data_IF_593590486121
#
_entry.id   IF_593590486121
#
_cell.length_a   1.000
_cell.length_b   1.000
_cell.length_c   1.000
_cell.angle_alpha   90.00
_cell.angle_beta   90.00
_cell.angle_gamma   90.00
#
_symmetry.space_group_name_H-M   'P 1'
#
loop_
_entity.id
_entity.type
_entity.pdbx_description
1 polymer ?
#
# COMPACT_ATOMS: atom_id res chain seq x y z
N UNK A 1 -15.52 -12.08 -13.11
CA UNK A 1 -14.23 -11.27 -14.66
C UNK A 1 -14.64 -11.78 -16.04
N UNK A 2 -14.63 -10.72 -17.27
CA UNK A 2 -15.04 -10.89 -18.52
C UNK A 2 -14.01 -11.27 -19.18
N UNK A 3 -13.92 -12.28 -19.87
CA UNK A 3 -13.33 -13.05 -21.13
C UNK A 3 -13.48 -11.52 -22.40
N UNK A 4 -12.37 -10.98 -22.82
CA UNK A 4 -12.35 -10.31 -23.86
C UNK A 4 -11.62 -10.74 -25.07
N UNK A 5 -10.49 -11.72 -24.62
CA UNK A 5 -9.84 -12.38 -25.38
C UNK A 5 -9.97 -14.06 -25.57
N UNK A 6 -10.43 -14.05 -26.37
CA UNK A 6 -11.49 -16.01 -26.40
C UNK A 6 -10.33 -16.93 -27.18
N UNK A 7 -9.96 -17.96 -26.05
CA UNK A 7 -8.93 -18.89 -26.60
C UNK A 7 -9.91 -20.11 -27.39
N UNK A 8 -9.22 -20.67 -28.15
CA UNK A 8 -9.66 -21.78 -29.00
C UNK A 8 -9.21 -23.37 -28.53
N UNK A 9 -8.18 -23.52 -27.61
CA UNK A 9 -7.50 -24.53 -27.41
C UNK A 9 -6.61 -23.66 -26.42
N UNK A 10 -5.74 -24.48 -25.62
CA UNK A 10 -5.05 -24.57 -24.40
C UNK A 10 -3.57 -23.58 -24.77
N UNK A 11 -2.85 -23.72 -26.03
CA UNK A 11 -1.56 -22.69 -26.47
C UNK A 11 -2.62 -21.50 -26.88
N UNK A 12 -3.52 -21.11 -26.96
CA UNK A 12 -3.98 -20.07 -27.64
C UNK A 12 -3.92 -18.68 -26.43
N UNK A 13 -4.22 -17.60 -26.62
CA UNK A 13 -3.66 -16.34 -25.90
C UNK A 13 -5.27 -16.19 -25.01
N UNK A 14 -5.27 -15.84 -23.72
CA UNK A 14 -6.34 -15.58 -22.77
C UNK A 14 -6.23 -14.36 -22.36
N UNK A 15 -7.07 -13.13 -22.27
CA UNK A 15 -7.35 -12.33 -21.31
C UNK A 15 -8.71 -12.03 -20.70
N UNK A 16 -8.91 -12.03 -19.49
CA UNK A 16 -9.84 -12.01 -18.75
C UNK A 16 -9.83 -10.71 -17.70
N UNK A 17 -10.55 -9.75 -17.95
CA UNK A 17 -10.47 -8.18 -17.08
C UNK A 17 -11.52 -8.24 -15.88
N UNK A 18 -11.48 -7.47 -15.01
CA UNK A 18 -12.89 -7.27 -14.38
C UNK A 18 -13.23 -5.69 -15.36
N UNK A 19 -14.31 -5.33 -14.80
CA UNK A 19 -14.79 -3.94 -15.58
C UNK A 19 -13.85 -2.95 -15.38
N UNK A 20 -13.96 -1.74 -16.65
CA UNK A 20 -12.97 -0.87 -16.38
C UNK A 20 -11.73 -1.51 -16.40
N UNK A 21 -10.97 -2.30 -16.93
CA UNK A 21 -9.52 -3.24 -17.39
C UNK A 21 -9.09 -2.53 -16.19
N UNK A 22 -9.54 -2.69 -14.90
CA UNK A 22 -8.88 -2.84 -13.35
C UNK A 22 -7.62 -3.67 -12.89
N UNK A 23 -8.21 -4.84 -13.07
CA UNK A 23 -7.71 -5.95 -13.15
C UNK A 23 -7.94 -7.10 -14.28
N UNK A 24 -6.81 -7.34 -14.70
CA UNK A 24 -6.54 -8.99 -15.60
C UNK A 24 -6.00 -9.38 -15.31
N UNK A 25 -6.06 -10.74 -15.94
CA UNK A 25 -5.48 -12.19 -16.14
C UNK A 25 -4.82 -12.28 -17.70
N UNK A 26 -3.78 -12.79 -18.06
CA UNK A 26 -3.70 -13.16 -19.40
C UNK A 26 -3.07 -14.37 -19.35
N UNK A 27 -3.08 -15.11 -20.37
CA UNK A 27 -2.50 -16.43 -20.89
C UNK A 27 -1.58 -16.64 -22.18
N UNK A 28 -0.16 -16.74 -22.21
CA UNK A 28 -0.13 -16.65 -23.83
C UNK A 28 0.02 -15.10 -23.90
N UNK A 29 0.61 -13.95 -23.11
CA UNK A 29 0.86 -12.64 -23.82
C UNK A 29 1.88 -12.65 -24.66
N UNK A 30 1.61 -11.90 -25.51
CA UNK A 30 3.23 -11.25 -26.64
C UNK A 30 3.06 -9.84 -26.44
N UNK A 31 4.03 -9.41 -25.82
CA UNK A 31 4.37 -7.85 -25.71
C UNK A 31 5.68 -7.35 -26.65
N UNK A 32 5.52 -6.08 -27.43
CA UNK A 32 6.62 -5.93 -28.33
C UNK A 32 7.27 -4.58 -27.90
N UNK A 33 8.21 -4.51 -27.07
CA UNK A 33 8.79 -3.27 -26.33
C UNK A 33 9.86 -2.34 -27.63
N UNK A 34 10.00 -2.63 -28.82
CA UNK A 34 11.14 -2.39 -29.43
C UNK A 34 11.40 -0.91 -29.89
N UNK A 35 9.90 -0.32 -29.42
CA UNK A 35 9.34 1.50 -29.34
C UNK A 35 9.42 1.64 -28.34
N UNK A 36 9.82 1.08 -26.90
CA UNK A 36 9.77 1.37 -25.58
C UNK A 36 10.67 2.45 -25.42
N UNK A 37 11.63 2.62 -26.08
CA UNK A 37 12.47 4.01 -26.09
C UNK A 37 12.65 4.58 -24.60
N UNK A 38 12.94 3.63 -23.27
CA UNK A 38 13.16 4.13 -22.35
C UNK A 38 14.32 4.87 -21.79
N UNK A 39 15.41 4.85 -22.36
CA UNK A 39 16.52 5.82 -22.69
C UNK A 39 16.00 7.31 -22.26
N UNK A 40 14.85 7.88 -23.32
CA UNK A 40 14.87 8.65 -23.24
C UNK A 40 13.46 9.19 -22.54
N UNK A 41 12.47 8.31 -22.13
CA UNK A 41 11.25 9.04 -21.84
C UNK A 41 11.52 8.96 -20.16
N UNK A 42 10.49 10.38 -19.94
CA UNK A 42 10.44 11.09 -18.36
C UNK A 42 9.25 10.50 -17.78
N UNK A 43 8.49 9.76 -18.20
CA UNK A 43 6.67 9.54 -18.11
C UNK A 43 6.61 8.25 -17.40
N UNK A 44 6.86 8.02 -16.18
CA UNK A 44 6.55 6.83 -15.78
C UNK A 44 5.58 5.65 -16.68
N UNK A 45 4.49 6.24 -16.74
CA UNK A 45 2.82 5.38 -16.90
C UNK A 45 2.84 5.84 -18.00
N UNK A 46 3.47 6.66 -19.00
CA UNK A 46 3.39 6.77 -20.36
C UNK A 46 2.49 5.66 -21.07
N UNK A 47 1.49 5.65 -21.85
CA UNK A 47 0.72 4.70 -22.54
C UNK A 47 0.70 4.72 -23.93
N UNK A 48 1.70 6.09 -24.33
CA UNK A 48 2.03 6.30 -25.87
C UNK A 48 3.06 4.84 -26.77
N UNK A 49 3.59 4.15 -26.16
CA UNK A 49 4.20 3.53 -26.16
C UNK A 49 3.55 1.76 -26.54
N UNK A 50 2.15 2.06 -25.82
CA UNK A 50 1.35 0.92 -25.64
C UNK A 50 0.14 1.06 -26.26
N UNK A 51 -0.06 1.80 -26.50
CA UNK A 51 -1.71 2.68 -27.27
C UNK A 51 -1.42 2.13 -28.58
N UNK A 52 -0.93 1.21 -29.32
CA UNK A 52 -1.41 1.08 -30.57
C UNK A 52 -0.64 -0.18 -31.01
N UNK A 53 -1.90 -0.64 -31.78
CA UNK A 53 -1.99 -1.97 -32.60
C UNK A 53 -0.28 -2.99 -32.42
N UNK A 54 -0.18 -3.94 -32.31
CA UNK A 54 0.62 -5.25 -32.20
C UNK A 54 1.63 -4.97 -30.88
N UNK A 55 1.63 -4.21 -30.22
CA UNK A 55 2.38 -4.05 -29.15
C UNK A 55 2.23 -5.01 -28.03
N UNK A 56 0.51 -4.43 -27.46
CA UNK A 56 0.34 -5.93 -26.91
C UNK A 56 -0.57 -6.99 -27.33
N UNK A 57 -0.86 -7.95 -27.29
CA UNK A 57 -1.85 -8.81 -27.80
C UNK A 57 -1.25 -10.72 -27.80
N UNK A 58 -2.47 -11.22 -28.23
CA UNK A 58 -2.92 -12.98 -28.18
C UNK A 58 -3.18 -13.40 -29.44
N UNK A 59 -3.06 -14.43 -29.43
CA UNK A 59 -3.87 -15.53 -30.60
C UNK A 59 -5.17 -15.92 -30.15
N UNK A 60 -6.11 -15.68 -30.31
CA UNK A 60 -7.52 -15.46 -29.69
C UNK A 60 -8.33 -15.09 -30.57
N UNK A 61 -9.45 -14.86 -30.44
CA UNK A 61 -10.80 -14.01 -30.69
C UNK A 61 -11.22 -12.80 -29.79
N UNK A 62 -11.14 -11.98 -30.41
CA UNK A 62 -11.15 -10.58 -29.24
C UNK A 62 -12.44 -9.79 -29.45
N UNK A 63 -12.72 -9.99 -28.04
CA UNK A 63 -14.41 -8.98 -28.05
C UNK A 63 -14.09 -6.83 -28.24
N UNK A 64 -13.78 -6.67 -28.91
CA UNK A 64 -12.76 -5.43 -29.17
C UNK A 64 -13.86 -4.52 -28.83
N UNK A 65 -15.18 -4.33 -29.82
CA UNK A 65 -16.19 -3.24 -29.00
C UNK A 65 -16.19 -3.35 -27.50
N UNK A 66 -16.42 -4.06 -26.61
CA UNK A 66 -16.69 -4.21 -25.30
C UNK A 66 -14.96 -4.03 -24.86
N UNK A 67 -13.80 -4.47 -25.14
CA UNK A 67 -12.53 -3.52 -24.96
C UNK A 67 -12.40 -2.10 -25.00
N UNK A 68 -13.05 -1.21 -26.05
CA UNK A 68 -13.04 -0.03 -26.30
C UNK A 68 -14.36 0.26 -25.19
N UNK A 69 -14.94 -0.28 -24.87
CA UNK A 69 -16.84 0.29 -23.89
C UNK A 69 -15.78 0.86 -22.78
N UNK A 70 -14.69 0.41 -22.21
CA UNK A 70 -14.03 0.42 -20.70
C UNK A 70 -13.70 1.37 -20.48
N UNK A 71 -13.53 2.63 -21.51
CA UNK A 71 -12.34 3.84 -21.10
C UNK A 71 -13.03 4.46 -20.00
N UNK A 72 -14.02 4.73 -19.34
CA UNK A 72 -14.51 5.53 -18.53
C UNK A 72 -13.49 6.05 -17.08
N UNK A 73 -13.19 4.85 -16.73
CA UNK A 73 -12.00 5.63 -15.51
C UNK A 73 -10.35 5.27 -16.14
N UNK A 74 -10.06 5.89 -17.47
CA UNK A 74 -8.40 5.55 -18.12
C UNK A 74 -8.14 6.50 -17.45
N UNK A 75 -7.05 6.10 -16.89
CA UNK A 75 -6.10 7.12 -16.04
C UNK A 75 -4.62 6.63 -15.51
N UNK A 76 -3.40 6.81 -15.47
CA UNK A 76 -2.32 5.98 -15.63
C UNK A 76 -2.04 5.14 -13.97
N UNK A 77 -2.96 5.35 -13.30
CA UNK A 77 -2.83 4.62 -11.92
C UNK A 77 -4.16 4.00 -11.55
N UNK A 78 -5.33 4.33 -12.66
CA UNK A 78 -6.35 3.90 -11.87
C UNK A 78 -7.25 2.90 -12.77
N UNK A 79 -6.63 2.39 -13.91
CA UNK A 79 -6.88 1.00 -14.72
C UNK A 79 -5.36 0.61 -15.76
N UNK A 80 -5.87 -0.38 -16.68
CA UNK A 80 -5.16 -0.50 -17.77
C UNK A 80 -5.50 -0.59 -19.02
N UNK A 81 -6.88 0.27 -18.82
CA UNK A 81 -7.16 0.86 -20.19
C UNK A 81 -6.56 1.04 -21.43
N UNK A 82 -5.11 1.97 -20.67
CA UNK A 82 -4.73 2.80 -21.66
C UNK A 82 -3.44 2.00 -22.38
N UNK A 83 -2.95 0.95 -21.60
CA UNK A 83 -1.94 -0.13 -21.75
C UNK A 83 -2.96 -1.38 -22.86
N UNK A 84 -3.67 -1.39 -22.40
CA UNK A 84 -4.77 -2.76 -22.95
C UNK A 84 -5.77 -2.57 -24.06
N UNK A 85 -5.87 -1.09 -24.09
CA UNK A 85 -6.89 -1.11 -25.39
C UNK A 85 -6.88 -0.99 -26.38
N UNK A 86 -5.96 -1.17 -27.19
CA UNK A 86 -5.01 -1.59 -28.73
C UNK A 86 -4.31 -3.19 -28.45
N UNK A 87 -5.12 -3.73 -27.68
CA UNK A 87 -5.04 -5.47 -27.65
C UNK A 87 -5.33 -5.86 -29.37
N UNK A 88 -4.28 -6.72 -29.77
CA UNK A 88 -4.28 -7.29 -31.07
C UNK A 88 -3.78 -8.81 -30.87
N UNK A 89 -5.33 -9.03 -31.80
CA UNK A 89 -5.34 -10.44 -32.50
C UNK A 89 -3.79 -10.69 -33.47
N UNK A 90 -3.18 -11.89 -32.46
CA UNK A 90 -1.80 -12.21 -33.31
C UNK A 90 -2.17 -13.50 -34.01
N UNK A 91 -1.95 -13.55 -35.42
CA UNK A 91 -1.46 -14.83 -36.41
C UNK A 91 -0.24 -15.87 -35.41
N UNK A 92 0.17 -15.94 -34.63
CA UNK A 92 0.97 -17.05 -34.22
C UNK A 92 0.55 -17.07 -32.79
N UNK A 93 0.67 -17.98 -32.12
CA UNK A 93 0.69 -18.57 -30.49
C UNK A 93 2.16 -18.01 -29.80
N UNK A 94 1.82 -17.03 -28.98
CA UNK A 94 3.03 -16.49 -28.68
C UNK A 94 4.33 -17.33 -28.21
N UNK A 95 3.72 -18.27 -26.74
CA UNK A 95 4.68 -18.79 -25.69
C UNK A 95 5.42 -20.03 -26.67
N UNK A 96 4.50 -20.83 -27.53
CA UNK A 96 4.61 -22.14 -28.37
C UNK A 96 5.62 -21.55 -29.76
N UNK A 97 5.18 -20.51 -30.06
CA UNK A 97 6.58 -20.29 -31.24
C UNK A 97 7.85 -19.29 -31.09
N UNK A 98 8.25 -19.90 -30.38
CA UNK A 98 9.53 -19.49 -29.49
C UNK A 98 10.34 -18.23 -30.67
N UNK A 99 10.61 -18.36 -31.74
CA UNK A 99 10.84 -17.60 -32.65
C UNK A 99 10.23 -16.48 -33.32
N UNK A 100 9.23 -16.27 -32.88
CA UNK A 100 8.57 -14.56 -32.37
C UNK A 100 8.80 -13.90 -31.58
N UNK A 101 9.28 -14.36 -30.52
CA UNK A 101 9.73 -13.57 -29.05
C UNK A 101 11.37 -14.00 -28.83
N UNK A 102 12.06 -12.93 -28.38
CA UNK A 102 13.24 -12.40 -27.94
C UNK A 102 13.23 -13.19 -26.72
N UNK A 103 12.25 -13.40 -25.56
CA UNK A 103 12.08 -13.77 -24.42
C UNK A 103 10.86 -14.47 -24.01
N UNK A 104 10.85 -15.71 -23.56
CA UNK A 104 9.95 -16.69 -23.26
C UNK A 104 9.71 -16.45 -21.72
N UNK A 105 8.99 -15.84 -20.80
CA UNK A 105 8.77 -15.74 -19.61
C UNK A 105 7.52 -17.23 -19.17
N UNK A 106 8.16 -17.97 -18.84
CA UNK A 106 7.37 -19.34 -17.93
C UNK A 106 6.80 -19.30 -16.37
N UNK A 107 7.36 -18.30 -15.66
CA UNK A 107 7.24 -18.23 -14.23
C UNK A 107 6.21 -16.89 -14.57
N UNK A 108 5.34 -17.16 -13.46
CA UNK A 108 4.08 -16.52 -13.64
C UNK A 108 4.59 -14.56 -13.00
N UNK A 109 4.19 -13.79 -13.88
CA UNK A 109 4.18 -12.49 -13.63
C UNK A 109 3.46 -11.55 -13.42
N UNK A 110 3.79 -10.54 -12.39
CA UNK A 110 2.51 -9.53 -11.83
C UNK A 110 3.25 -8.35 -12.12
N UNK A 111 2.53 -7.60 -13.58
CA UNK A 111 2.23 -6.63 -13.95
C UNK A 111 1.92 -5.63 -12.63
N UNK A 112 2.89 -4.43 -12.13
CA UNK A 112 2.34 -3.63 -11.26
C UNK A 112 3.08 -1.82 -11.53
N UNK A 113 2.22 -1.27 -11.43
CA UNK A 113 1.74 0.70 -11.66
C UNK A 113 2.39 0.56 -9.84
N UNK A 114 3.83 1.40 -9.36
CA UNK A 114 3.84 1.32 -8.45
C UNK A 114 3.78 2.92 -7.60
N UNK A 115 2.87 3.52 -6.33
CA UNK A 115 2.88 4.55 -6.38
C UNK A 115 3.69 5.51 -6.29
N UNK A 116 4.12 5.47 -4.62
CA UNK A 116 5.26 5.89 -4.30
C UNK A 116 6.26 5.48 -2.90
N UNK A 117 7.50 4.90 -3.78
CA UNK A 117 8.52 4.25 -2.67
C UNK A 117 9.02 4.85 -1.48
N UNK A 118 9.02 6.62 -1.66
CA UNK A 118 9.29 7.23 -0.59
C UNK A 118 8.63 7.54 0.55
N UNK A 119 7.12 7.13 0.41
CA UNK A 119 6.09 7.65 1.45
C UNK A 119 5.26 6.17 1.83
N UNK A 120 5.64 6.04 2.93
CA UNK A 120 4.73 4.80 3.35
C UNK A 120 3.18 4.85 2.90
N UNK A 121 2.40 5.63 3.00
CA UNK A 121 0.77 5.74 3.19
C UNK A 121 0.92 5.54 1.14
N UNK A 122 1.70 6.14 0.51
CA UNK A 122 1.39 5.90 -0.58
C UNK A 122 1.83 4.53 -1.42
N UNK A 123 3.04 4.35 -0.41
CA UNK A 123 3.55 2.79 -1.14
C UNK A 123 2.73 1.52 -0.54
N UNK A 124 2.10 1.84 0.26
CA UNK A 124 1.14 0.51 1.44
C UNK A 124 -0.24 0.99 0.32
N UNK A 125 -0.08 1.24 -0.82
CA UNK A 125 -1.18 0.85 -1.88
C UNK A 125 -0.83 -0.01 -2.42
N UNK A 126 0.40 -0.17 -2.81
CA UNK A 126 0.88 -0.51 -3.71
C UNK A 126 0.55 -2.34 -3.40
N UNK A 127 1.32 -2.69 -1.76
CA UNK A 127 1.23 -3.64 -0.91
C UNK A 127 -0.04 -4.36 -1.17
N UNK A 128 -1.22 -3.37 -0.71
CA UNK A 128 -2.62 -3.91 -0.60
C UNK A 128 -3.30 -3.86 -1.49
N UNK A 129 -2.94 -3.70 -3.16
CA UNK A 129 -3.44 -3.68 -4.27
C UNK A 129 -3.04 -5.29 -4.56
N UNK A 130 -1.98 -5.68 -4.12
CA UNK A 130 -1.06 -6.47 -4.74
C UNK A 130 -1.52 -7.88 -3.93
N UNK A 131 -1.98 -7.42 -2.63
CA UNK A 131 -2.26 -8.87 -1.98
C UNK A 131 -3.89 -9.26 -2.56
N UNK A 132 -4.82 -7.96 -3.01
CA UNK A 132 -5.84 -7.97 -3.26
C UNK A 132 -6.25 -8.84 -4.60
N UNK A 133 -5.18 -8.66 -5.19
CA UNK A 133 -4.90 -8.90 -6.42
C UNK A 133 -4.57 -10.62 -6.64
N UNK A 134 -3.26 -10.85 -5.51
CA UNK A 134 -3.42 -12.51 -5.15
C UNK A 134 -4.39 -13.57 -5.18
N UNK A 135 -5.63 -12.57 -3.96
CA UNK A 135 -6.49 -12.99 -3.67
C UNK A 135 -7.52 -13.36 -5.02
N UNK A 136 -7.58 -12.26 -5.70
CA UNK A 136 -8.69 -12.55 -6.95
C UNK A 136 -7.71 -13.23 -7.86
N UNK A 137 -6.47 -13.54 -7.84
CA UNK A 137 -5.49 -14.80 -9.23
C UNK A 137 -6.19 -15.77 -8.38
N UNK A 138 -6.13 -16.14 -6.90
CA UNK A 138 -6.24 -17.71 -6.59
C UNK A 138 -4.56 -18.01 -6.06
N UNK A 139 -3.96 -17.51 -5.94
CA UNK A 139 -2.52 -17.56 -5.77
C UNK A 139 -1.73 -16.27 -4.50
N UNK A 140 -0.92 -17.59 -3.91
CA UNK A 140 -0.36 -16.63 -2.64
C UNK A 140 1.69 -16.95 -3.17
N UNK A 141 1.58 -17.60 -4.17
CA UNK A 141 3.34 -17.86 -3.78
C UNK A 141 4.16 -17.45 -4.16
N UNK A 142 4.92 -16.85 -3.53
CA UNK A 142 6.22 -16.64 -3.51
C UNK A 142 7.30 -16.72 -4.82
N UNK A 143 6.91 -18.12 -5.69
CA UNK A 143 7.93 -18.36 -6.83
C UNK A 143 7.15 -17.14 -8.05
N UNK A 144 7.08 -16.06 -8.09
CA UNK A 144 6.67 -15.05 -8.82
C UNK A 144 7.17 -14.15 -9.68
N UNK A 145 7.04 -13.23 -10.36
CA UNK A 145 8.16 -12.79 -10.82
C UNK A 145 6.52 -11.18 -10.64
N UNK A 146 7.49 -10.15 -9.83
CA UNK A 146 6.81 -8.55 -10.12
C UNK A 146 7.49 -7.82 -10.98
N UNK A 147 6.64 -7.51 -11.66
CA UNK A 147 7.65 -6.32 -12.75
C UNK A 147 6.74 -4.81 -12.44
N UNK A 148 7.54 -4.12 -12.41
CA UNK A 148 7.43 -2.66 -11.94
C UNK A 148 7.31 -2.30 -13.59
N UNK A 149 6.23 -1.78 -13.87
CA UNK A 149 5.48 -1.34 -14.80
C UNK A 149 6.23 0.27 -14.72
N UNK A 150 6.96 0.50 -15.42
CA UNK A 150 7.83 1.98 -15.80
C UNK A 150 8.68 2.10 -16.54
N UNK A 151 8.24 2.62 -17.22
CA UNK A 151 9.03 3.46 -18.66
C UNK A 151 9.95 4.28 -18.90
N UNK A 152 9.84 4.68 -17.91
CA UNK A 152 10.81 6.02 -17.72
C UNK A 152 12.58 5.08 -17.39
N UNK A 153 13.29 6.34 -17.51
CA UNK A 153 14.59 5.79 -17.35
C UNK A 153 14.75 6.73 -16.09
N UNK A 154 14.05 7.19 -15.15
CA UNK A 154 14.24 7.50 -13.70
C UNK A 154 14.74 6.56 -12.71
N UNK A 155 15.21 7.07 -12.19
CA UNK A 155 15.71 5.91 -10.44
C UNK A 155 13.93 5.68 -10.12
N UNK A 156 13.83 4.58 -8.90
CA UNK A 156 12.66 4.71 -8.46
C UNK A 156 13.51 4.26 -7.24
N UNK A 157 12.84 5.20 -5.91
CA UNK A 157 13.51 5.20 -4.59
C UNK A 157 12.51 4.33 -3.59
N UNK A 158 13.00 3.10 -3.49
CA UNK A 158 12.04 2.32 -2.46
C UNK A 158 13.02 2.52 -0.91
N UNK A 159 11.84 3.30 -0.47
CA UNK A 159 12.67 3.16 1.33
C UNK A 159 11.43 2.16 2.19
N UNK A 160 11.28 1.12 1.36
CA UNK A 160 10.30 -0.36 1.78
C UNK A 160 10.54 -1.14 1.46
N UNK A 161 12.03 -1.55 0.40
CA UNK A 161 12.54 -2.56 -0.25
C UNK A 161 12.01 -3.94 0.43
N UNK A 162 12.26 -4.19 1.63
CA UNK A 162 12.21 -5.00 2.13
C UNK A 162 10.92 -5.90 2.56
N UNK A 163 10.06 -4.88 2.33
CA UNK A 163 8.23 -5.46 2.45
C UNK A 163 8.33 -6.41 1.01
N UNK A 164 9.12 -6.66 -0.21
CA UNK A 164 8.85 -6.80 -1.14
C UNK A 164 9.13 -8.96 -1.00
N UNK A 165 10.00 -9.46 0.04
CA UNK A 165 9.79 -10.16 0.38
C UNK A 165 8.60 -11.07 1.06
N UNK A 166 7.66 -10.15 1.27
CA UNK A 166 6.29 -10.46 1.18
C UNK A 166 6.10 -11.83 0.32
N UNK A 167 5.93 -11.37 -0.80
CA UNK A 167 5.35 -10.83 -1.74
C UNK A 167 6.00 -12.09 -3.01
N UNK A 168 6.95 -11.94 -3.25
CA UNK A 168 8.36 -12.80 -3.75
C UNK A 168 9.17 -13.17 -3.26
N UNK A 169 10.14 -14.42 -3.59
CA UNK A 169 11.19 -14.93 -3.12
C UNK A 169 12.59 -14.01 -3.77
N UNK A 170 12.28 -13.36 -4.61
CA UNK A 170 12.98 -12.57 -5.74
C UNK A 170 13.16 -11.34 -5.69
N UNK A 171 13.84 -10.23 -6.24
CA UNK A 171 13.50 -9.26 -6.79
C UNK A 171 12.80 -8.59 -7.57
N UNK A 172 11.66 -7.58 -7.50
CA UNK A 172 10.81 -7.01 -8.37
C UNK A 172 11.81 -6.48 -9.89
N UNK A 173 11.55 -6.52 -10.88
CA UNK A 173 11.84 -6.37 -12.08
C UNK A 173 11.60 -5.18 -12.70
N UNK A 174 12.30 -4.25 -13.75
CA UNK A 174 12.06 -3.16 -14.06
C UNK A 174 11.35 -3.26 -15.56
N UNK A 175 10.30 -2.96 -16.13
CA UNK A 175 9.96 -3.32 -17.75
C UNK A 175 11.04 -2.84 -18.76
N UNK A 176 11.63 -1.15 -17.82
CA UNK A 176 12.97 -1.49 -18.99
C UNK A 176 14.47 -2.03 -19.36
N UNK A 177 14.26 -3.58 -18.22
CA UNK A 177 15.19 -4.49 -18.70
C UNK A 177 14.69 -5.25 -19.93
N UNK A 178 13.68 -5.16 -20.44
CA UNK A 178 13.09 -5.66 -21.48
C UNK A 178 13.07 -4.29 -22.73
N UNK A 179 13.76 -3.62 -23.14
CA UNK A 179 13.23 -2.80 -23.62
C UNK A 179 14.29 -2.95 -24.91
N UNK A 180 13.63 -2.94 -26.12
CA UNK A 180 14.19 -3.33 -27.45
C UNK A 180 14.10 -5.08 -27.89
N UNK A 181 12.90 -5.51 -26.75
CA UNK A 181 12.63 -6.70 -26.88
C UNK A 181 11.10 -7.39 -27.41
N UNK A 182 11.13 -7.94 -27.49
CA UNK A 182 9.62 -8.68 -27.82
C UNK A 182 9.78 -9.77 -26.84
N UNK A 183 8.45 -10.43 -25.77
CA UNK A 183 8.15 -10.67 -24.77
C UNK A 183 6.85 -11.76 -24.71
N UNK A 184 7.59 -12.88 -24.62
CA UNK A 184 6.18 -13.60 -24.63
C UNK A 184 5.98 -14.41 -23.24
N UNK A 185 4.97 -14.13 -22.81
CA UNK A 185 4.30 -14.21 -21.29
C UNK A 185 3.34 -15.97 -21.07
N UNK A 186 3.41 -16.76 -20.75
CA UNK A 186 2.95 -17.75 -20.54
C UNK A 186 1.79 -17.45 -19.36
N UNK A 187 2.16 -16.64 -18.00
CA UNK A 187 1.10 -16.36 -17.58
C UNK A 187 1.06 -14.98 -16.99
N UNK A 188 0.13 -13.98 -17.06
CA UNK A 188 0.78 -13.05 -16.56
C UNK A 188 -1.03 -11.88 -16.18
N UNK A 189 -0.44 -11.21 -14.72
CA UNK A 189 -1.69 -10.64 -14.04
C UNK A 189 -1.44 -9.33 -14.00
N UNK A 190 -2.11 -8.31 -14.51
CA UNK A 190 -2.46 -7.28 -14.12
C UNK A 190 -2.79 -6.54 -13.22
N UNK A 191 -2.49 -6.40 -12.13
CA UNK A 191 -2.71 -5.61 -11.00
C UNK A 191 -3.99 -5.11 -10.60
N UNK A 192 -4.12 -4.79 -9.56
CA UNK A 192 -5.16 -3.60 -8.92
C UNK A 192 -4.15 -2.44 -8.87
N UNK A 193 -4.71 -0.95 -8.84
CA UNK A 193 -4.00 -0.34 -9.06
C UNK A 193 -4.03 0.52 -8.13
N UNK A 194 -3.20 1.54 -7.53
CA UNK A 194 -2.76 1.76 -6.29
C UNK A 194 -3.92 3.49 -6.15
N UNK A 195 -4.31 3.86 -7.43
CA UNK A 195 -5.32 5.23 -7.59
C UNK A 195 -6.57 4.99 -7.72
N UNK A 196 -6.98 3.43 -8.03
CA UNK A 196 -8.53 3.55 -8.39
C UNK A 196 -9.52 4.48 -7.84
N UNK A 197 -10.36 4.67 -8.64
CA UNK A 197 -11.50 5.41 -7.68
C UNK A 197 -12.44 4.53 -7.53
N UNK A 198 -12.46 4.65 -6.06
CA UNK A 198 -13.27 4.19 -4.97
C UNK A 198 -13.02 2.59 -5.36
N UNK A 199 -11.40 2.31 -4.75
CA UNK A 199 -11.01 1.70 -4.83
C UNK A 199 -10.57 1.63 -2.65
N UNK A 200 -9.97 -0.11 -2.99
CA UNK A 200 -9.90 -0.05 -1.19
C UNK A 200 -8.59 0.46 -0.84
N UNK A 201 -8.11 1.34 0.49
CA UNK A 201 -7.48 1.86 0.89
C UNK A 201 -7.41 3.35 0.31
N UNK A 202 -6.50 3.53 -0.51
CA UNK A 202 -7.16 4.92 -1.14
C UNK A 202 -8.11 4.82 -1.79
N UNK A 203 -8.59 6.41 -1.88
CA UNK A 203 -10.41 6.75 -2.58
C UNK A 203 -11.09 6.06 -2.13
N UNK A 204 -11.27 5.42 -1.01
CA UNK A 204 -12.43 4.32 -0.71
C UNK A 204 -13.52 5.11 0.57
N UNK A 205 -14.72 5.04 -0.20
CA UNK A 205 -15.72 5.31 -0.03
C UNK A 205 -15.90 4.64 1.86
N UNK A 206 -15.80 5.00 2.41
CA UNK A 206 -16.37 4.27 3.92
C UNK A 206 -17.52 4.92 4.14
N UNK A 207 -18.33 4.10 4.36
CA UNK A 207 -19.73 4.16 5.29
C UNK A 207 -19.74 4.12 6.62
N UNK A 208 -20.33 5.29 6.74
CA UNK A 208 -20.66 5.75 8.33
C UNK A 208 -20.96 4.33 9.15
N UNK A 209 -19.81 3.87 10.37
CA UNK A 209 -20.28 3.06 10.96
C UNK A 209 -19.11 1.47 10.60
N UNK A 210 -19.23 1.31 9.02
CA UNK A 210 -18.54 0.30 8.77
C UNK A 210 -16.86 0.17 9.30
N UNK A 211 -16.45 -0.66 10.07
CA UNK A 211 -15.05 -0.96 10.89
C UNK A 211 -14.54 -2.68 10.45
N UNK A 212 -13.71 -3.11 10.95
CA UNK A 212 -12.83 -4.09 11.09
C UNK A 212 -13.14 -5.05 9.67
N UNK A 213 -12.21 -4.32 8.15
CA UNK A 213 -12.41 -5.35 7.22
C UNK A 213 -11.45 -6.30 7.12
N UNK A 214 -12.08 -7.78 7.24
CA UNK A 214 -11.37 -8.64 7.42
C UNK A 214 -9.98 -9.10 6.53
N UNK A 215 -10.56 -8.39 5.26
CA UNK A 215 -9.14 -7.89 4.68
C UNK A 215 -8.20 -8.05 4.75
N UNK A 216 -8.17 -6.67 5.21
CA UNK A 216 -7.42 -5.56 5.71
C UNK A 216 -6.66 -5.81 7.43
N UNK A 217 -7.34 -6.63 8.13
CA UNK A 217 -6.64 -7.94 9.28
C UNK A 217 -5.99 -9.00 8.72
N UNK A 218 -6.58 -9.29 7.16
CA UNK A 218 -5.48 -10.93 6.93
C UNK A 218 -4.68 -10.36 5.76
N UNK A 219 -4.66 -9.05 5.16
CA UNK A 219 -2.99 -8.42 5.11
C UNK A 219 -2.16 -7.99 5.79
N UNK A 220 -2.79 -7.47 6.91
CA UNK A 220 -1.86 -7.32 8.39
C UNK A 220 -1.24 -8.48 9.08
N UNK A 221 -1.74 -9.28 9.29
CA UNK A 221 -1.42 -10.54 9.54
C UNK A 221 -0.19 -11.76 8.37
N UNK A 222 -0.51 -11.58 7.16
CA UNK A 222 -0.37 -11.76 6.05
C UNK A 222 1.62 -11.19 6.14
N UNK A 223 1.56 -10.11 5.97
CA UNK A 223 2.82 -9.28 6.61
C UNK A 223 3.49 -9.28 7.70
N UNK A 224 2.62 -9.47 8.61
CA UNK A 224 3.35 -10.35 9.97
C UNK A 224 4.01 -11.28 9.96
N UNK A 225 3.46 -12.10 9.68
CA UNK A 225 3.78 -13.83 9.36
C UNK A 225 4.87 -14.06 8.16
N UNK A 226 4.84 -13.11 7.18
CA UNK A 226 6.04 -13.39 6.27
C UNK A 226 7.25 -12.93 6.65
N UNK A 227 7.17 -11.77 7.10
CA UNK A 227 8.17 -11.07 7.74
C UNK A 227 8.85 -11.75 8.88
N UNK A 228 8.15 -12.52 9.63
CA UNK A 228 8.50 -13.21 11.27
C UNK A 228 8.37 -12.16 12.20
N UNK A 229 7.78 -11.37 12.01
CA UNK A 229 7.30 -10.31 13.05
C UNK A 229 6.23 -11.27 14.20
N UNK A 230 6.85 -11.09 15.62
CA UNK A 230 5.71 -11.97 16.57
C UNK A 230 5.03 -11.18 17.40
N UNK A 231 3.64 -11.09 18.07
CA UNK A 231 3.27 -10.68 19.10
C UNK A 231 3.34 -11.02 20.76
N UNK A 232 3.51 -10.19 21.52
CA UNK A 232 4.33 -11.19 22.90
C UNK A 232 3.18 -11.29 23.45
N UNK A 233 1.97 -10.93 23.36
CA UNK A 233 0.71 -11.24 24.26
C UNK A 233 0.81 -9.48 24.70
N UNK A 234 -0.71 -9.38 26.08
CA UNK A 234 -0.29 -8.30 26.71
C UNK A 234 0.83 -8.16 27.74
N UNK A 235 1.03 -7.67 28.27
CA UNK A 235 1.67 -7.56 29.43
C UNK A 235 1.16 -7.63 30.98
N UNK A 236 1.60 -8.27 32.09
CA UNK A 236 0.61 -8.37 32.51
C UNK A 236 0.97 -7.02 33.87
N UNK A 237 0.11 -6.39 33.90
CA UNK A 237 -0.02 -4.99 34.76
C UNK A 237 0.95 -3.88 34.04
N UNK A 238 1.04 -3.50 32.62
CA UNK A 238 1.86 -2.74 32.01
C UNK A 238 0.93 -3.21 30.71
N UNK A 239 1.10 -1.54 30.22
CA UNK A 239 0.63 -0.89 29.19
C UNK A 239 1.84 -0.41 28.39
N UNK A 240 1.89 -1.10 26.73
CA UNK A 240 3.14 -0.74 26.27
C UNK A 240 2.79 0.85 25.28
N UNK A 241 3.42 1.97 25.30
CA UNK A 241 2.96 3.03 25.31
C UNK A 241 4.54 3.05 23.59
N UNK A 242 3.78 3.72 22.83
CA UNK A 242 4.97 4.33 21.82
C UNK A 242 4.86 5.16 20.65
N UNK A 243 5.93 6.32 21.20
CA UNK A 243 5.19 7.23 20.75
C UNK A 243 6.66 8.08 19.31
N UNK A 244 6.11 7.87 17.95
CA UNK A 244 6.72 8.21 16.75
C UNK A 244 7.41 9.54 16.97
N UNK A 245 8.59 9.75 16.99
CA UNK A 245 8.86 10.94 16.66
C UNK A 245 9.24 11.12 15.13
N UNK A 246 9.00 11.94 14.32
CA UNK A 246 8.89 12.55 13.26
C UNK A 246 10.30 12.53 12.82
N UNK A 247 10.94 13.47 13.51
CA UNK A 247 12.35 14.29 13.33
C UNK A 247 11.95 14.88 11.61
N UNK A 248 11.12 15.89 11.57
CA UNK A 248 10.93 16.27 10.07
C UNK A 248 10.88 17.77 10.03
N UNK A 249 10.80 18.41 8.98
CA UNK A 249 11.00 19.91 8.64
C UNK A 249 9.84 20.33 9.44
N UNK A 250 8.46 19.96 9.63
CA UNK A 250 7.53 20.59 10.70
C UNK A 250 6.56 19.39 10.89
N UNK A 251 5.59 19.47 11.33
CA UNK A 251 4.42 18.98 12.68
C UNK A 251 5.36 18.05 13.59
N UNK A 252 6.83 18.72 14.21
CA UNK A 252 7.11 18.13 15.27
C UNK A 252 6.50 18.45 16.40
N UNK A 253 6.35 17.40 17.36
CA UNK A 253 6.02 17.98 18.84
C UNK A 253 6.87 19.04 19.69
N UNK A 254 6.70 19.84 20.04
CA UNK A 254 7.74 21.06 20.59
C UNK A 254 8.32 20.55 21.65
N UNK A 255 7.02 20.21 22.82
CA UNK A 255 7.19 19.82 24.32
C UNK A 255 7.57 18.07 24.34
N UNK A 256 7.76 17.90 23.38
CA UNK A 256 7.59 15.98 23.80
C UNK A 256 8.43 15.54 24.65
N UNK A 257 9.29 15.87 25.23
CA UNK A 257 10.02 15.55 26.67
C UNK A 257 8.99 16.00 27.54
N UNK A 258 8.32 16.99 27.75
CA UNK A 258 7.19 16.77 28.84
C UNK A 258 5.99 15.81 28.72
N UNK A 259 5.89 15.86 27.70
CA UNK A 259 4.72 14.43 27.54
C UNK A 259 5.44 13.16 27.97
N UNK A 260 6.78 12.75 27.00
CA UNK A 260 7.03 11.62 27.72
C UNK A 260 7.38 11.46 29.47
N UNK A 261 7.60 12.44 29.91
CA UNK A 261 8.06 12.44 31.46
C UNK A 261 6.84 12.16 31.89
N UNK A 262 6.01 12.69 31.62
CA UNK A 262 4.51 12.78 32.02
C UNK A 262 3.45 11.17 31.98
N UNK A 263 4.44 10.68 30.64
CA UNK A 263 4.12 8.96 30.81
C UNK A 263 4.61 8.13 31.51
N UNK A 264 6.13 8.60 31.31
CA UNK A 264 7.04 8.18 32.06
C UNK A 264 6.64 7.97 33.68
N UNK A 265 6.30 9.03 34.77
CA UNK A 265 5.16 9.26 35.44
C UNK A 265 4.27 8.55 35.84
N UNK A 266 3.59 7.57 34.96
CA UNK A 266 2.23 6.80 34.48
C UNK A 266 2.72 5.60 35.97
N UNK A 267 1.27 5.05 36.29
CA UNK A 267 2.12 3.33 37.06
C UNK A 267 1.40 2.49 36.05
N UNK A 268 2.30 1.21 36.18
CA UNK A 268 2.21 0.61 35.15
C UNK A 268 1.94 0.88 33.50
N UNK A 269 2.85 1.63 33.22
CA UNK A 269 2.76 2.25 31.65
C UNK A 269 4.67 2.25 31.31
N UNK A 270 4.94 1.51 30.17
CA UNK A 270 6.20 1.64 30.02
C UNK A 270 6.34 2.21 28.16
N UNK A 271 7.02 3.06 28.28
CA UNK A 271 7.37 4.18 27.49
C UNK A 271 8.29 3.66 26.36
N UNK A 272 8.07 3.92 25.39
CA UNK A 272 9.48 3.43 24.09
C UNK A 272 8.87 4.82 22.92
N UNK A 273 10.19 5.30 23.10
CA UNK A 273 10.10 6.61 21.98
C UNK A 273 10.92 5.84 20.67
N UNK A 274 10.49 6.37 19.43
CA UNK A 274 11.16 5.58 18.39
C UNK A 274 11.13 6.51 17.26
N UNK A 275 12.15 6.48 16.35
CA UNK A 275 12.54 6.83 15.18
C UNK A 275 12.10 6.23 14.23
N UNK A 276 11.16 6.16 13.04
CA UNK A 276 11.31 5.67 12.11
C UNK A 276 12.04 5.62 10.99
N UNK A 277 13.71 5.41 10.93
CA UNK A 277 13.96 6.16 9.85
C UNK A 277 14.86 5.09 8.85
N UNK A 278 14.36 4.69 7.82
CA UNK A 278 14.89 3.70 6.72
C UNK A 278 16.43 3.43 7.08
N UNK A 279 16.91 4.55 7.23
CA UNK A 279 18.53 4.25 7.43
C UNK A 279 19.45 3.35 8.22
N UNK A 280 18.55 3.67 9.46
CA UNK A 280 18.99 3.02 10.53
C UNK A 280 17.86 1.98 11.48
N UNK A 281 16.55 1.73 10.45
CA UNK A 281 15.80 0.90 11.13
C UNK A 281 15.09 0.21 10.44
N UNK A 282 14.98 -1.33 10.03
CA UNK A 282 14.80 -2.33 8.40
C UNK A 282 12.72 -2.42 9.43
N UNK A 283 12.27 -1.92 8.32
CA UNK A 283 10.67 -2.23 8.07
C UNK A 283 10.10 -3.10 9.03
N UNK A 284 10.81 -4.85 9.26
CA UNK A 284 10.22 -5.79 10.26
C UNK A 284 10.35 -5.13 11.33
N UNK A 285 11.85 -4.25 11.92
CA UNK A 285 12.20 -3.62 13.33
C UNK A 285 11.36 -3.07 14.12
N UNK A 286 10.71 -1.60 12.64
CA UNK A 286 9.70 -1.36 12.96
C UNK A 286 8.45 -1.87 13.14
N UNK A 287 8.19 -3.05 12.61
CA UNK A 287 6.96 -3.79 12.60
C UNK A 287 6.68 -4.47 13.89
N UNK A 288 8.32 -4.93 14.35
CA UNK A 288 8.26 -5.56 15.45
C UNK A 288 8.07 -4.79 16.97
N UNK A 289 8.33 -3.66 16.81
CA UNK A 289 7.87 -2.27 17.87
C UNK A 289 6.48 -2.41 18.03
N UNK A 290 5.88 -1.63 16.55
CA UNK A 290 4.33 -1.27 16.04
C UNK A 290 3.19 -2.43 17.02
N UNK A 291 3.73 -3.87 16.45
CA UNK A 291 2.96 -5.17 16.77
C UNK A 291 2.81 -5.40 18.33
N UNK A 292 3.93 -4.48 18.94
CA UNK A 292 3.75 -4.91 20.23
C UNK A 292 3.68 -3.52 21.05
N UNK A 293 3.01 -2.96 20.46
CA UNK A 293 2.73 -1.21 20.98
C UNK A 293 0.76 -1.31 21.54
N UNK A 294 0.60 -1.33 22.60
CA UNK A 294 -0.82 -1.43 23.10
C UNK A 294 -1.27 0.09 23.02
N UNK A 295 -0.54 1.03 22.91
CA UNK A 295 -0.77 2.52 22.76
C UNK A 295 0.23 2.92 21.63
N UNK A 296 0.29 3.15 20.23
CA UNK A 296 0.60 3.88 19.51
C UNK A 296 0.50 5.61 19.17
N UNK A 297 1.23 6.44 19.26
CA UNK A 297 0.95 7.80 19.52
C UNK A 297 1.56 8.80 18.40
N UNK A 298 1.27 9.51 17.37
CA UNK A 298 2.10 10.05 16.10
C UNK A 298 1.57 11.29 16.03
N UNK A 299 1.80 12.47 15.12
CA UNK A 299 1.61 13.51 14.48
C UNK A 299 1.45 13.19 12.89
N UNK A 300 0.20 13.52 12.19
CA UNK A 300 -0.58 13.12 11.58
C UNK A 300 0.72 13.54 10.00
N UNK A 301 0.69 12.07 9.65
CA UNK A 301 1.68 11.87 8.33
C UNK A 301 1.94 10.30 8.26
N UNK A 302 2.58 10.24 7.24
CA UNK A 302 2.71 8.75 6.77
C UNK A 302 2.89 7.23 7.75
N UNK A 303 4.05 8.04 8.76
CA UNK A 303 4.49 6.87 9.40
C UNK A 303 3.00 6.57 10.72
N UNK A 304 1.82 6.92 10.65
CA UNK A 304 0.80 6.79 10.59
C UNK A 304 0.17 5.70 10.39
N UNK A 305 1.01 4.75 8.86
CA UNK A 305 0.23 4.03 8.77
C UNK A 305 0.68 2.36 9.24
N UNK A 306 1.60 2.24 10.12
CA UNK A 306 1.77 1.99 11.30
C UNK A 306 0.47 1.19 11.88
N UNK A 307 -0.37 1.89 11.87
CA UNK A 307 -1.87 1.39 12.25
C UNK A 307 -2.31 0.26 11.90
N UNK A 308 -2.09 -0.38 10.75
CA UNK A 308 -2.56 -1.34 10.06
C UNK A 308 -1.31 -2.47 10.87
N UNK A 309 -0.57 -2.60 11.72
CA UNK A 309 0.23 -3.18 12.28
C UNK A 309 0.08 -3.65 13.51
N UNK A 310 -0.76 -3.02 14.20
CA UNK A 310 -1.31 -2.85 16.13
C UNK A 310 -1.84 -3.78 15.84
N UNK A 311 -1.50 -4.61 17.33
CA UNK A 311 -2.47 -5.82 17.58
C UNK A 311 -4.26 -5.25 17.93
N UNK A 312 -4.77 -6.28 17.69
CA UNK A 312 -6.66 -5.67 17.66
C UNK A 312 -6.96 -5.02 18.76
N UNK A 313 -6.37 -5.22 20.20
CA UNK A 313 -6.27 -4.18 20.96
C UNK A 313 -6.00 -2.84 20.87
N UNK A 314 -5.30 -2.41 20.57
CA UNK A 314 -4.49 -1.06 20.22
C UNK A 314 -5.11 -0.01 20.13
N UNK A 315 -5.01 1.10 20.69
CA UNK A 315 -5.38 2.54 20.24
C UNK A 315 -4.15 3.24 19.47
N UNK A 316 -4.44 3.64 18.13
CA UNK A 316 -4.05 4.94 17.47
C UNK A 316 -4.15 6.02 18.08
N UNK A 317 -3.44 6.85 18.32
CA UNK A 317 -3.73 8.32 18.57
C UNK A 317 -2.88 9.19 17.75
N UNK A 318 -3.64 9.95 16.81
CA UNK A 318 -3.08 10.58 16.17
C UNK A 318 -2.59 12.17 17.05
N UNK A 319 -1.86 12.30 17.63
CA UNK A 319 -2.35 13.47 18.92
C UNK A 319 -2.71 15.09 18.11
N UNK A 320 -2.25 15.09 16.70
CA UNK A 320 -3.15 16.25 16.09
C UNK A 320 -3.17 15.95 14.64
N UNK A 321 -4.49 15.81 14.09
CA UNK A 321 -4.11 15.46 12.40
C UNK A 321 -4.11 16.56 11.53
N UNK A 322 -3.80 18.15 12.14
CA UNK A 322 -3.73 18.86 11.24
C UNK A 322 -4.63 19.52 10.35
N UNK A 323 -5.94 19.39 10.96
CA UNK A 323 -7.26 19.52 10.06
C UNK A 323 -7.75 18.85 8.88
N UNK A 324 -6.64 17.24 8.88
CA UNK A 324 -6.91 16.18 7.81
C UNK A 324 -7.50 15.09 8.49
N UNK A 325 -8.77 15.04 9.53
CA UNK A 325 -9.37 13.97 10.65
C UNK A 325 -9.44 12.33 9.99
N UNK A 326 -10.00 12.63 8.71
CA UNK A 326 -10.73 11.99 7.68
C UNK A 326 -9.47 10.78 7.75
N UNK A 327 -8.25 10.81 7.12
CA UNK A 327 -7.40 9.83 6.38
C UNK A 327 -6.57 9.31 7.32
N UNK A 328 -6.26 9.54 8.62
CA UNK A 328 -6.04 8.12 9.38
C UNK A 328 -7.37 7.77 10.10
N UNK A 329 -8.43 8.21 11.10
CA UNK A 329 -9.72 7.84 11.18
C UNK A 329 -10.33 6.88 10.10
N UNK A 330 -10.82 6.74 8.58
CA UNK A 330 -10.70 5.92 8.00
C UNK A 330 -10.15 4.99 7.75
N UNK A 331 -8.58 5.13 7.99
CA UNK A 331 -7.79 3.96 7.70
C UNK A 331 -7.82 2.91 9.64
N UNK A 332 -7.73 3.46 10.51
CA UNK A 332 -7.78 3.04 11.86
C UNK A 332 -9.41 1.68 11.88
N UNK A 333 -10.85 2.62 11.68
CA UNK A 333 -11.74 2.29 11.43
C UNK A 333 -11.84 0.72 10.60
N UNK A 334 -11.16 0.93 8.96
CA UNK A 334 -11.25 -0.24 7.90
C UNK A 334 -10.22 -1.07 8.97
N UNK A 335 -9.27 -1.10 9.52
CA UNK A 335 -7.97 -1.74 10.25
C UNK A 335 -9.30 -2.74 11.09
N UNK A 336 -9.94 -1.56 12.22
CA UNK A 336 -10.54 -2.15 12.88
C UNK A 336 -9.97 -1.66 14.93
N UNK A 337 -8.90 -1.35 14.51
CA UNK A 337 -8.75 -0.34 15.97
C UNK A 337 -9.13 0.73 16.35
N UNK A 338 -8.92 1.06 17.67
CA UNK A 338 -9.36 2.22 18.08
C UNK A 338 -8.45 3.30 17.57
N UNK A 339 -9.34 4.46 17.02
CA UNK A 339 -8.50 5.69 16.74
C UNK A 339 -9.55 6.82 17.72
N UNK A 340 -8.10 7.65 18.11
CA UNK A 340 -7.83 8.72 18.68
C UNK A 340 -7.33 10.21 18.67
N UNK A 341 -7.99 10.94 18.33
CA UNK A 341 -7.71 12.30 17.85
C UNK A 341 -7.75 13.66 18.90
N UNK A 342 -6.91 14.62 19.19
CA UNK A 342 -7.08 15.54 20.06
C UNK A 342 -8.63 16.50 20.14
N UNK A 343 -8.93 16.97 20.99
CA UNK A 343 -10.40 16.56 21.55
C UNK A 343 -10.73 18.65 21.64
N UNK A 344 -9.74 18.98 22.58
CA UNK A 344 -9.79 20.61 22.57
C UNK A 344 -8.78 21.28 22.06
N UNK A 345 -9.04 22.38 21.06
CA UNK A 345 -8.21 23.05 20.02
C UNK A 345 -7.72 23.95 20.71
N UNK A 346 -8.26 24.73 21.63
CA UNK A 346 -7.90 25.41 22.29
C UNK A 346 -6.57 25.70 23.47
N UNK A 347 -6.28 23.72 24.08
CA UNK A 347 -4.92 23.73 24.55
C UNK A 347 -3.87 22.89 23.29
N UNK A 348 -3.67 23.44 22.47
CA UNK A 348 -3.45 23.18 21.26
C UNK A 348 -2.17 24.60 20.65
N UNK A 349 -1.09 24.71 20.97
CA UNK A 349 -0.35 25.76 20.60
C UNK A 349 0.55 25.48 19.06
N UNK A 350 0.05 25.90 18.08
CA UNK A 350 0.66 26.15 16.80
C UNK A 350 2.12 26.96 16.78
N UNK A 351 3.09 26.47 16.10
CA UNK A 351 4.57 26.93 16.32
C UNK A 351 5.28 26.90 15.17
N UNK A 352 6.03 28.28 14.81
CA UNK A 352 6.59 28.48 13.59
C UNK A 352 5.78 27.99 12.51
N UNK A 353 4.90 28.37 12.28
CA UNK A 353 4.27 28.47 10.98
C UNK A 353 4.70 28.92 10.06
N UNK A 354 4.87 28.45 8.77
CA UNK A 354 5.17 29.13 7.36
C UNK A 354 4.06 28.66 6.25
N UNK A 355 3.70 29.33 5.23
CA UNK A 355 3.50 29.41 4.03
C UNK A 355 3.30 27.82 3.16
N UNK A 356 2.52 27.52 3.06
CA UNK A 356 2.87 26.11 2.04
C UNK A 356 3.04 26.73 0.51
N UNK A 357 4.09 26.21 0.06
CA UNK A 357 5.23 26.36 -1.12
C UNK A 357 4.01 26.67 -2.11
N UNK A 358 3.14 25.61 -2.68
CA UNK A 358 2.44 26.18 -3.88
C UNK A 358 0.75 26.97 -3.17
N UNK A 359 0.71 27.05 -2.02
CA UNK A 359 -0.87 27.92 -1.84
C UNK A 359 -0.10 29.26 -1.48
N UNK A 360 1.19 29.54 -1.30
CA UNK A 360 1.09 30.92 -0.50
C UNK A 360 0.20 31.66 0.57
N UNK A 361 0.35 30.36 1.64
CA UNK A 361 -0.72 30.92 2.34
C UNK A 361 -0.33 29.83 4.05
N UNK A 362 -0.54 30.52 5.05
CA UNK A 362 -0.20 29.52 6.27
C UNK A 362 -0.94 27.70 5.86
N UNK A 363 -0.51 26.78 6.60
CA UNK A 363 -1.02 25.45 6.09
C UNK A 363 -0.85 24.71 7.28
N UNK A 364 -1.89 24.00 8.26
CA UNK A 364 -1.51 23.29 9.62
C UNK A 364 -0.39 22.06 9.03
N UNK A 365 -0.25 21.50 8.01
CA UNK A 365 0.79 20.23 7.80
C UNK A 365 2.17 21.37 8.09
N UNK A 366 2.65 22.60 7.52
CA UNK A 366 3.62 23.08 8.04
C UNK A 366 3.91 23.69 8.78
N UNK A 367 3.78 23.66 10.24
CA UNK A 367 3.77 23.99 11.41
C UNK A 367 4.39 22.58 12.32
N UNK A 368 4.57 23.00 13.57
CA UNK A 368 5.15 22.34 14.41
C UNK A 368 4.00 22.83 15.84
N UNK A 369 4.02 21.77 16.84
CA UNK A 369 2.83 22.26 17.76
C UNK A 369 3.08 21.81 19.16
N UNK A 370 2.96 22.16 20.23
CA UNK A 370 3.01 22.29 21.70
C UNK A 370 1.78 21.91 22.12
N UNK A 371 1.58 20.91 23.06
CA UNK A 371 0.44 19.93 23.74
C UNK A 371 0.11 20.88 24.76
N UNK A 372 -0.73 20.56 25.15
CA UNK A 372 -1.21 20.87 26.87
C UNK A 372 -1.10 19.41 27.54
N UNK A 373 -0.20 19.24 28.81
CA UNK A 373 0.28 18.46 29.30
C UNK A 373 -0.69 17.53 30.04
N UNK A 374 -1.88 18.10 30.89
CA UNK A 374 -2.80 17.44 31.76
C UNK A 374 -3.63 17.06 30.52
N UNK A 375 -4.71 18.12 29.56
CA UNK A 375 -5.13 16.87 28.56
C UNK A 375 -4.70 16.05 27.82
N UNK A 376 -3.48 15.81 27.79
CA UNK A 376 -2.34 14.80 26.99
C UNK A 376 -2.80 13.70 27.67
N UNK A 377 -2.67 13.76 29.12
CA UNK A 377 -2.87 12.78 30.33
C UNK A 377 -4.28 12.34 30.30
N UNK A 378 -5.08 12.95 30.24
CA UNK A 378 -6.61 12.77 30.01
C UNK A 378 -6.90 11.68 29.09
N UNK A 379 -6.44 12.18 28.07
CA UNK A 379 -6.66 11.53 27.07
C UNK A 379 -6.23 10.06 26.67
N UNK A 380 -4.64 9.94 27.43
CA UNK A 380 -3.85 8.86 27.87
C UNK A 380 -4.21 7.84 28.58
N UNK A 381 -5.20 8.09 29.71
CA UNK A 381 -5.71 7.62 30.77
C UNK A 381 -6.72 7.07 29.88
N UNK A 382 -7.59 7.62 28.76
CA UNK A 382 -8.76 6.89 28.08
C UNK A 382 -8.52 5.82 27.19
N UNK A 383 -7.00 5.93 26.30
CA UNK A 383 -6.65 4.93 25.90
C UNK A 383 -6.38 3.98 26.69
N UNK A 384 -5.63 3.80 27.63
CA UNK A 384 -5.60 2.92 28.92
C UNK A 384 -6.24 2.07 28.92
N UNK A 385 -7.51 2.94 29.28
CA UNK A 385 -8.97 2.40 29.85
C UNK A 385 -9.48 1.42 28.55
N UNK A 386 -9.35 1.71 27.51
CA UNK A 386 -10.29 1.07 26.41
C UNK A 386 -9.34 -0.30 26.20
N UNK A 387 -7.99 0.15 26.09
CA UNK A 387 -7.00 -1.42 26.10
C UNK A 387 -7.13 -2.24 26.88
N UNK A 388 -7.24 -1.54 28.31
CA UNK A 388 -7.41 -3.11 29.48
C UNK A 388 -8.74 -3.38 29.45
N UNK A 389 -9.77 -2.81 28.53
CA UNK A 389 -11.61 -3.24 28.82
C UNK A 389 -11.15 -4.19 27.65
N UNK A 390 -10.50 -3.92 27.00
CA UNK A 390 -10.40 -4.94 25.47
C UNK A 390 -10.32 -6.34 25.72
N UNK A 391 -11.54 -7.36 24.96
CA UNK A 391 -11.64 -8.74 25.10
C UNK A 391 -10.59 -9.22 24.56
N UNK A 392 -9.90 -9.06 23.84
CA UNK A 392 -8.68 -9.34 23.08
C UNK A 392 -7.67 -9.66 24.30
N UNK A 393 -7.47 -8.00 24.93
CA UNK A 393 -6.25 -7.53 25.98
C UNK A 393 -6.43 -8.69 27.08
N UNK A 394 -7.72 -9.44 27.50
CA UNK A 394 -8.00 -9.75 28.93
C UNK A 394 -7.98 -11.42 28.68
N UNK A 395 -8.26 -11.84 27.49
CA UNK A 395 -8.28 -13.01 27.12
C UNK A 395 -7.11 -13.30 26.33
N UNK A 396 -6.25 -13.51 26.32
CA UNK A 396 -5.00 -13.73 25.24
C UNK A 396 -5.16 -14.95 24.50
N UNK A 397 -5.44 -16.06 25.37
CA UNK A 397 -5.67 -17.62 24.55
C UNK A 397 -6.90 -17.84 23.94
N UNK A 398 -7.44 -17.14 23.84
CA UNK A 398 -8.95 -17.51 22.94
C UNK A 398 -8.15 -17.17 21.28
N UNK A 399 -7.97 -18.12 21.14
CA UNK A 399 -7.26 -18.08 19.77
C UNK A 399 -8.03 -17.47 18.59
N UNK A 400 -7.36 -16.50 17.96
CA UNK A 400 -8.53 -15.97 16.68
C UNK A 400 -8.50 -17.12 15.63
N UNK A 401 -10.28 -17.94 15.75
CA UNK A 401 -10.37 -18.98 14.69
C UNK A 401 -10.77 -18.20 13.81
N UNK A 402 -9.96 -18.58 12.75
CA UNK A 402 -9.98 -18.00 11.10
C UNK A 402 -9.19 -18.21 10.29
#
# INVERSE_FOLDING_TARGET
>A
MKVICEPKSEDDSLLECSELIRHCRAKNLYLDLRKLESAHNRKRFSVEAFNKPGVVGGHCKLDRDYLKSQSKHFSELQSWYGELNEYTETVFKPVKHKRKCDLVITRPTIFMKFDSGVNMYHHFCDFINLYMSQHINGSFSQDINIVMWDSSNMVYGDLFFDMWSVFTDTHFLHLKDWDGKRICIADGVFSLLPRMQRGMFYNMPLVPHCQGSSLMRAFSQHVLHRLGVTQEGPKKDKIRITLLDRQTKHRNIVNQNELVEELQNMPGVEVNVVVYHWRNMKIADQLQITHNSDIFIGMHGAGLTHLLFLPDWAVIFEISNCEDENCYKHLAAIRGVKYMTWEDNDLVQKHNEIDHPALGKPHPKFCDYKFDVPEFRRLILQAVAHVRDHKAYRQPHEKDEL
#
